data_IF_238146677682
#
_entry.id   IF_238146677682
#
_cell.length_a   1.000
_cell.length_b   1.000
_cell.length_c   1.000
_cell.angle_alpha   90.00
_cell.angle_beta   90.00
_cell.angle_gamma   90.00
#
_symmetry.space_group_name_H-M   'P 1'
#
loop_
_entity.id
_entity.type
_entity.pdbx_description
1 polymer ?
#
# COMPACT_ATOMS: atom_id res chain seq x y z
N UNK A 1 29.36 11.63 2.24
CA UNK A 1 28.36 13.59 3.17
C UNK A 1 27.19 13.20 3.76
N UNK A 2 27.28 13.63 4.71
CA UNK A 2 25.69 14.03 5.75
C UNK A 2 25.43 15.16 5.63
N UNK A 3 23.86 15.73 5.40
CA UNK A 3 23.25 17.23 5.30
C UNK A 3 22.19 16.87 6.34
N UNK A 4 22.25 17.48 7.37
CA UNK A 4 21.15 17.71 8.24
C UNK A 4 19.66 18.50 8.31
N UNK A 5 18.31 18.05 8.23
CA UNK A 5 17.65 18.97 7.79
C UNK A 5 16.64 19.39 9.21
N UNK A 6 16.28 20.53 9.86
CA UNK A 6 15.36 20.50 10.94
C UNK A 6 14.29 20.79 10.28
N UNK A 7 12.94 19.41 10.64
CA UNK A 7 11.33 19.35 10.42
C UNK A 7 10.76 20.33 11.80
N UNK A 8 11.30 21.17 12.22
CA UNK A 8 10.67 22.35 13.26
C UNK A 8 9.94 23.57 12.62
N UNK A 9 10.21 23.50 11.16
CA UNK A 9 9.81 24.49 10.50
C UNK A 9 8.20 24.05 9.95
N UNK A 10 7.97 22.54 9.92
CA UNK A 10 6.76 22.06 9.88
C UNK A 10 5.76 21.51 10.74
N UNK A 11 4.27 21.38 10.48
CA UNK A 11 3.34 20.74 11.15
C UNK A 11 3.76 19.45 11.14
N UNK A 12 3.68 18.86 12.29
CA UNK A 12 3.96 17.14 12.57
C UNK A 12 3.59 16.64 11.22
N UNK A 13 2.29 16.64 11.13
CA UNK A 13 1.92 15.50 9.22
C UNK A 13 2.92 16.02 8.74
N UNK A 14 2.89 17.06 8.23
CA UNK A 14 3.96 17.80 7.03
C UNK A 14 5.84 17.53 7.24
N UNK A 15 6.47 17.27 8.80
CA UNK A 15 7.47 16.56 8.85
C UNK A 15 7.27 14.83 8.31
N UNK A 16 6.42 14.35 8.70
CA UNK A 16 6.50 12.82 7.88
C UNK A 16 5.98 12.57 6.65
N UNK A 17 5.22 14.00 6.06
CA UNK A 17 5.17 13.57 4.43
C UNK A 17 6.38 14.02 3.88
N UNK A 18 7.06 15.09 4.58
CA UNK A 18 8.79 15.40 4.30
C UNK A 18 9.66 14.69 4.00
N UNK A 19 9.70 14.11 5.28
CA UNK A 19 10.71 13.20 5.56
C UNK A 19 10.35 11.58 4.19
N UNK A 20 9.31 11.14 4.07
CA UNK A 20 8.65 10.37 3.23
C UNK A 20 8.63 10.40 1.60
N UNK A 21 9.19 12.01 1.28
CA UNK A 21 9.42 12.30 -0.09
C UNK A 21 10.77 12.57 -0.62
N UNK A 22 11.86 12.75 0.94
CA UNK A 22 13.23 13.07 0.86
C UNK A 22 13.76 11.54 -0.24
N UNK A 23 13.71 10.69 -0.04
CA UNK A 23 14.15 9.29 -1.15
C UNK A 23 13.88 9.69 -2.49
N UNK A 24 12.57 10.16 -2.92
CA UNK A 24 12.48 10.79 -4.14
C UNK A 24 13.17 11.85 -4.85
N UNK A 25 13.85 12.36 -4.18
CA UNK A 25 13.99 14.02 -4.15
C UNK A 25 15.33 13.70 -5.14
N UNK A 26 16.27 13.09 -5.36
CA UNK A 26 17.48 13.27 -6.03
C UNK A 26 17.99 11.57 -5.92
N UNK A 27 18.24 10.90 -6.71
CA UNK A 27 19.04 9.44 -7.31
C UNK A 27 20.73 9.51 -6.45
N UNK A 28 20.90 10.42 -5.97
CA UNK A 28 22.52 10.82 -5.29
C UNK A 28 22.03 10.64 -3.65
N UNK A 29 20.84 10.61 -2.85
CA UNK A 29 20.73 10.47 -1.96
C UNK A 29 20.74 8.72 -1.43
N UNK A 30 21.74 8.32 -0.88
CA UNK A 30 21.83 7.08 -0.73
C UNK A 30 21.14 6.09 1.08
N UNK A 31 20.71 7.36 1.65
CA UNK A 31 20.55 6.68 3.27
C UNK A 31 19.43 8.07 4.02
N UNK A 32 18.64 7.83 4.62
CA UNK A 32 18.43 8.70 5.09
C UNK A 32 17.87 8.05 6.77
N UNK A 33 18.24 9.01 7.54
CA UNK A 33 17.33 8.69 9.38
C UNK A 33 17.26 9.91 9.89
N UNK A 34 15.98 9.40 10.45
CA UNK A 34 15.11 10.38 11.48
C UNK A 34 14.99 10.37 12.59
N UNK A 35 15.69 11.20 13.19
CA UNK A 35 16.04 11.22 14.98
C UNK A 35 15.04 12.32 15.32
N UNK A 36 13.60 12.03 16.32
CA UNK A 36 12.62 13.32 16.27
C UNK A 36 12.88 14.14 15.07
N UNK A 37 13.21 15.20 15.68
CA UNK A 37 12.51 16.17 14.77
C UNK A 37 13.70 16.67 13.58
N UNK A 38 14.61 15.70 13.57
CA UNK A 38 16.42 16.15 12.80
C UNK A 38 16.24 15.40 11.72
N UNK A 39 15.87 15.00 10.50
CA UNK A 39 16.51 14.01 9.73
C UNK A 39 18.14 14.49 8.26
N UNK A 40 18.59 13.20 9.03
CA UNK A 40 20.18 13.32 8.41
C UNK A 40 20.18 12.45 7.08
N UNK A 41 20.37 12.88 5.82
CA UNK A 41 20.69 12.26 4.74
C UNK A 41 21.94 11.94 4.13
N UNK A 42 22.15 11.16 3.72
CA UNK A 42 23.89 10.29 2.86
C UNK A 42 23.64 10.60 1.55
N UNK A 43 24.70 11.39 1.49
CA UNK A 43 24.47 11.82 -0.10
C UNK A 43 26.31 11.10 -0.47
N UNK A 44 26.16 11.76 -1.49
CA UNK A 44 28.15 11.86 -2.68
C UNK A 44 28.19 13.27 -2.68
N UNK A 45 29.56 13.85 -2.26
CA UNK A 45 30.01 14.97 -1.65
C UNK A 45 29.50 15.86 -2.83
N UNK A 46 30.15 15.59 -4.12
CA UNK A 46 29.91 16.12 -5.63
C UNK A 46 28.07 16.50 -5.85
N UNK A 47 27.38 16.06 -5.40
CA UNK A 47 25.89 16.17 -5.34
C UNK A 47 25.38 17.47 -4.58
N UNK A 48 26.05 17.75 -3.52
CA UNK A 48 25.57 18.39 -2.14
C UNK A 48 24.73 19.71 -2.68
N UNK A 49 25.48 20.52 -3.32
CA UNK A 49 24.08 21.86 -3.86
C UNK A 49 23.06 21.32 -4.86
N UNK A 50 23.11 20.06 -5.98
CA UNK A 50 21.96 20.02 -6.00
C UNK A 50 21.08 19.32 -5.53
N UNK A 51 21.45 18.53 -4.63
CA UNK A 51 20.43 17.75 -3.86
C UNK A 51 19.74 18.96 -2.37
N UNK A 52 20.53 19.95 -1.89
CA UNK A 52 19.59 20.90 -1.61
C UNK A 52 19.02 22.08 -2.00
N UNK A 53 19.38 22.34 -3.34
CA UNK A 53 18.45 22.73 -3.90
C UNK A 53 17.09 21.94 -4.47
N UNK A 54 16.80 21.04 -4.15
CA UNK A 54 16.12 20.07 -4.33
C UNK A 54 15.19 19.82 -3.57
N UNK A 55 15.56 19.78 -2.00
CA UNK A 55 15.34 19.83 -0.65
C UNK A 55 14.12 21.31 -0.94
N UNK A 56 15.43 21.96 -0.80
CA UNK A 56 14.54 23.60 -0.64
C UNK A 56 13.16 23.21 -1.45
N UNK A 57 13.56 23.10 -3.08
CA UNK A 57 12.11 22.96 -3.64
C UNK A 57 11.23 22.29 -3.17
N UNK A 58 11.74 21.07 -2.58
CA UNK A 58 10.36 20.26 -1.94
C UNK A 58 9.85 20.76 -0.32
N UNK A 59 10.71 21.28 -0.03
CA UNK A 59 10.23 22.27 1.33
C UNK A 59 9.43 23.54 1.14
N UNK A 60 9.68 24.26 -0.34
CA UNK A 60 8.74 25.28 -0.42
C UNK A 60 7.53 25.27 -0.91
N UNK A 61 7.54 23.26 -1.89
CA UNK A 61 6.03 22.79 -2.52
C UNK A 61 5.34 23.03 -0.92
N UNK A 62 5.47 22.55 0.07
CA UNK A 62 4.98 21.73 1.35
C UNK A 62 4.27 23.05 2.11
N UNK A 63 5.36 23.84 2.18
CA UNK A 63 5.05 25.25 2.80
C UNK A 63 3.99 26.31 2.04
N UNK A 64 4.37 25.81 0.73
CA UNK A 64 3.38 27.25 0.05
C UNK A 64 1.57 26.34 -0.35
N UNK A 65 1.78 25.12 0.08
CA UNK A 65 0.61 24.24 -0.38
C UNK A 65 -0.12 24.73 0.98
N UNK A 66 0.07 25.21 1.83
CA UNK A 66 -0.54 25.52 3.02
C UNK A 66 -1.68 25.98 2.90
N UNK A 67 -3.00 25.43 2.63
CA UNK A 67 -4.24 25.88 2.56
C UNK A 67 -4.32 27.10 4.19
N UNK A 68 -4.74 28.16 4.04
CA UNK A 68 -4.77 28.87 5.37
C UNK A 68 -5.90 28.14 6.16
N UNK A 69 -5.18 27.85 7.51
CA UNK A 69 -6.24 28.16 8.39
C UNK A 69 -7.13 26.78 8.81
N UNK A 70 -7.16 25.54 8.15
CA UNK A 70 -7.65 24.25 8.90
C UNK A 70 -6.81 22.88 8.68
N UNK A 71 -6.21 22.66 9.94
CA UNK A 71 -5.49 21.34 10.46
C UNK A 71 -6.57 20.27 10.38
N UNK A 72 -6.01 19.49 9.19
CA UNK A 72 -7.19 18.13 9.01
C UNK A 72 -6.53 16.89 9.89
N UNK A 73 -6.95 17.06 11.46
CA UNK A 73 -6.67 16.21 12.01
C UNK A 73 -7.59 14.38 11.97
N UNK A 74 -6.01 13.74 11.71
CA UNK A 74 -6.86 12.38 11.65
C UNK A 74 -7.66 11.91 13.57
N UNK A 75 -8.35 11.14 13.33
CA UNK A 75 -9.17 11.06 14.09
C UNK A 75 -9.11 9.62 14.38
N UNK A 76 -9.16 9.05 15.41
CA UNK A 76 -8.91 7.65 15.75
C UNK A 76 -10.61 7.44 16.04
N UNK A 77 -10.93 6.47 15.48
CA UNK A 77 -12.28 5.96 14.96
C UNK A 77 -12.74 5.04 16.35
N UNK A 78 -11.81 4.08 16.31
CA UNK A 78 -11.66 2.55 17.17
C UNK A 78 -10.17 2.75 17.57
N UNK A 79 -9.91 2.40 19.08
CA UNK A 79 -8.56 2.40 19.77
C UNK A 79 -8.56 1.38 20.89
N UNK A 80 -7.89 -0.02 20.23
CA UNK A 80 -7.55 -0.86 21.05
C UNK A 80 -6.29 -1.01 21.53
N UNK A 81 -5.25 -0.51 21.71
CA UNK A 81 -4.07 0.09 21.95
C UNK A 81 -3.57 -0.70 23.40
N UNK A 82 -4.75 -0.44 23.98
CA UNK A 82 -4.69 -0.80 25.65
C UNK A 82 -4.31 -2.73 25.65
N UNK A 83 -4.48 -3.14 24.71
CA UNK A 83 -4.49 -4.81 24.60
C UNK A 83 -2.83 -5.03 24.62
N UNK A 84 -2.11 -5.59 25.33
CA UNK A 84 -1.12 -6.01 25.73
C UNK A 84 -0.55 -7.50 24.83
N UNK A 85 0.64 -7.41 23.42
CA UNK A 85 1.18 -8.23 22.71
C UNK A 85 0.99 -9.23 23.75
N UNK A 86 1.32 -10.17 22.84
CA UNK A 86 2.02 -11.79 24.05
C UNK A 86 3.70 -11.30 23.43
N UNK A 87 4.31 -11.37 22.70
CA UNK A 87 5.40 -10.24 22.17
C UNK A 87 6.25 -9.34 22.38
N UNK A 88 7.21 -8.98 22.95
CA UNK A 88 7.73 -7.67 22.85
C UNK A 88 9.16 -7.73 22.02
N UNK A 89 9.79 -8.79 21.69
CA UNK A 89 10.63 -9.13 21.09
C UNK A 89 11.14 -8.71 19.76
N UNK A 90 11.40 -8.19 19.12
CA UNK A 90 11.86 -7.67 17.32
C UNK A 90 11.89 -9.26 16.89
N UNK A 91 11.15 -9.45 16.10
CA UNK A 91 11.36 -10.47 15.00
C UNK A 91 11.90 -10.84 13.67
N UNK A 92 12.04 -9.58 13.38
CA UNK A 92 12.71 -9.45 11.66
C UNK A 92 13.70 -10.31 11.43
N UNK A 93 15.03 -10.12 12.42
CA UNK A 93 15.97 -10.63 12.53
C UNK A 93 16.32 -12.22 12.64
N UNK A 94 14.89 -12.43 13.58
CA UNK A 94 14.97 -14.06 14.08
C UNK A 94 14.48 -14.90 12.58
N UNK A 95 13.45 -14.14 11.89
CA UNK A 95 12.25 -14.73 10.41
C UNK A 95 13.77 -14.61 9.25
N UNK A 96 14.59 -14.13 9.14
CA UNK A 96 16.14 -13.67 8.58
C UNK A 96 17.01 -14.71 8.77
N UNK A 97 16.84 -15.01 9.80
CA UNK A 97 18.51 -16.01 10.63
C UNK A 97 17.91 -17.36 10.22
N UNK A 98 16.00 -17.96 10.76
CA UNK A 98 15.44 -19.16 10.49
C UNK A 98 15.15 -19.54 8.70
N UNK A 99 15.46 -18.68 7.93
CA UNK A 99 14.80 -18.51 6.59
C UNK A 99 13.78 -18.59 6.83
N UNK A 100 12.70 -18.46 7.54
CA UNK A 100 11.58 -18.00 7.84
C UNK A 100 11.12 -16.78 6.87
N UNK A 101 11.48 -15.96 6.14
CA UNK A 101 11.63 -14.85 4.99
C UNK A 101 13.03 -14.49 4.89
N UNK A 102 13.17 -14.63 3.24
CA UNK A 102 14.52 -14.15 2.52
C UNK A 102 14.09 -12.99 1.68
N UNK A 103 15.14 -12.03 2.04
CA UNK A 103 15.64 -10.98 0.68
C UNK A 103 16.07 -11.36 -0.27
N UNK A 104 15.13 -11.25 -1.46
CA UNK A 104 15.69 -11.63 -2.62
C UNK A 104 16.19 -10.17 -3.13
N UNK A 105 15.72 -9.11 -3.14
CA UNK A 105 15.90 -7.81 -3.36
C UNK A 105 15.56 -6.63 -2.51
N UNK A 106 16.08 -5.04 -2.66
CA UNK A 106 15.47 -4.59 -1.70
C UNK A 106 14.03 -4.30 -1.39
N UNK A 107 12.92 -4.56 -0.21
CA UNK A 107 11.83 -4.41 -0.59
C UNK A 107 11.34 -5.92 -1.15
N UNK A 108 11.55 -6.77 -1.56
CA UNK A 108 11.23 -8.37 -2.21
C UNK A 108 11.60 -9.09 -1.48
N UNK A 109 11.06 -10.29 -1.09
CA UNK A 109 11.06 -11.00 -0.29
C UNK A 109 10.38 -12.30 -0.69
N UNK A 110 11.02 -13.97 -0.12
CA UNK A 110 10.58 -15.23 -0.30
C UNK A 110 9.86 -15.34 1.60
N UNK A 111 9.26 -15.86 1.37
CA UNK A 111 8.32 -16.55 2.46
C UNK A 111 8.32 -17.83 2.50
N UNK A 112 8.57 -18.86 3.82
CA UNK A 112 8.76 -19.85 3.91
C UNK A 112 7.68 -20.20 5.79
N UNK A 113 7.49 -21.54 5.83
CA UNK A 113 7.67 -21.66 7.30
C UNK A 113 6.06 -21.31 7.99
N UNK A 114 6.47 -20.58 9.15
CA UNK A 114 5.21 -19.90 9.86
C UNK A 114 4.99 -18.55 9.70
N UNK A 115 5.87 -18.08 8.69
CA UNK A 115 5.02 -16.78 8.03
C UNK A 115 4.52 -17.05 7.08
N UNK A 116 4.68 -17.99 6.12
CA UNK A 116 4.09 -18.65 5.14
C UNK A 116 2.77 -19.40 5.60
N UNK A 117 2.19 -20.04 6.37
CA UNK A 117 1.52 -20.66 7.14
C UNK A 117 0.62 -19.46 7.44
N UNK A 118 0.79 -18.02 8.00
CA UNK A 118 -0.21 -17.62 8.59
C UNK A 118 -0.75 -16.43 7.23
N UNK A 119 0.30 -16.14 6.44
CA UNK A 119 -0.19 -15.88 5.49
C UNK A 119 -1.18 -16.19 4.46
N UNK A 120 -0.98 -17.61 4.14
CA UNK A 120 -2.21 -18.44 3.72
C UNK A 120 -3.65 -18.44 4.69
N UNK A 121 -3.35 -18.40 5.81
CA UNK A 121 -4.80 -18.53 6.77
C UNK A 121 -5.40 -17.23 6.35
N UNK A 122 -4.88 -15.89 6.31
CA UNK A 122 -5.06 -14.43 6.23
C UNK A 122 -5.75 -14.79 4.79
N UNK A 123 -5.43 -15.07 3.91
CA UNK A 123 -5.41 -14.81 2.62
C UNK A 123 -6.74 -15.85 2.42
N UNK A 124 -7.17 -17.25 2.52
CA UNK A 124 -7.83 -17.89 2.66
C UNK A 124 -8.98 -17.43 3.28
N UNK A 125 -8.90 -16.66 4.96
CA UNK A 125 -9.54 -16.16 5.48
C UNK A 125 -10.48 -15.00 4.72
N UNK A 126 -10.18 -14.25 3.89
CA UNK A 126 -10.22 -13.08 3.27
C UNK A 126 -11.35 -13.85 2.12
N UNK A 127 -11.05 -14.79 1.77
CA UNK A 127 -11.69 -15.30 0.61
C UNK A 127 -12.79 -15.90 0.98
N UNK A 128 -12.97 -16.81 1.91
CA UNK A 128 -14.11 -17.43 2.78
C UNK A 128 -15.18 -16.15 3.20
N UNK A 129 -14.34 -15.35 4.27
CA UNK A 129 -15.32 -14.36 4.56
C UNK A 129 -16.31 -13.93 3.25
N UNK A 130 -15.38 -13.19 2.18
CA UNK A 130 -16.28 -12.45 1.51
C UNK A 130 -17.32 -13.10 0.80
N UNK A 131 -17.28 -14.42 0.50
CA UNK A 131 -18.00 -15.37 -0.34
C UNK A 131 -19.35 -15.40 0.81
N UNK A 132 -19.19 -15.70 1.61
CA UNK A 132 -19.93 -15.70 2.67
C UNK A 132 -21.14 -14.37 3.38
N UNK A 133 -20.27 -13.02 3.20
CA UNK A 133 -21.04 -11.74 3.71
C UNK A 133 -21.54 -11.51 2.81
N UNK A 134 -20.95 -11.11 0.80
CA UNK A 134 -21.49 -10.01 0.24
C UNK A 134 -22.43 -11.00 -0.89
N UNK A 135 -22.24 -12.23 -0.73
CA UNK A 135 -23.71 -13.19 -1.30
C UNK A 135 -22.68 -13.70 -3.21
N UNK A 136 -23.00 -13.01 -4.09
CA UNK A 136 -22.41 -13.72 -5.29
C UNK A 136 -21.43 -12.46 -5.49
N UNK A 137 -19.86 -13.33 -4.80
CA UNK A 137 -18.72 -12.16 -5.08
C UNK A 137 -18.40 -12.75 -6.57
N UNK A 138 -18.08 -11.79 -7.43
CA UNK A 138 -17.14 -12.14 -8.59
C UNK A 138 -15.92 -12.07 -8.36
N UNK A 139 -15.15 -13.69 -8.44
CA UNK A 139 -13.61 -13.46 -8.48
C UNK A 139 -12.95 -13.19 -10.00
N UNK A 140 -11.82 -12.64 -10.11
CA UNK A 140 -10.77 -12.39 -11.16
C UNK A 140 -9.58 -12.25 -10.75
N UNK A 141 -8.70 -12.84 -11.07
CA UNK A 141 -7.49 -12.98 -11.40
C UNK A 141 -6.91 -12.03 -13.08
N UNK A 142 -6.71 -10.79 -12.31
CA UNK A 142 -6.40 -9.67 -13.19
C UNK A 142 -4.76 -9.83 -13.52
N UNK A 143 -4.22 -9.51 -14.37
CA UNK A 143 -2.65 -9.20 -15.07
C UNK A 143 -1.69 -8.19 -14.02
N UNK A 144 -0.75 -8.46 -13.92
CA UNK A 144 -0.12 -7.66 -13.17
C UNK A 144 0.26 -6.49 -13.88
N UNK A 145 0.85 -6.75 -15.26
CA UNK A 145 1.07 -6.14 -16.53
C UNK A 145 -0.17 -5.09 -16.43
N UNK A 146 -0.50 -3.75 -16.42
CA UNK A 146 -1.54 -2.69 -16.87
C UNK A 146 -1.11 -1.34 -16.89
N UNK A 147 -2.52 -1.63 -18.78
CA UNK A 147 -1.64 -0.27 -19.76
C UNK A 147 -1.64 0.90 -19.20
N UNK A 148 -0.24 1.86 -19.66
CA UNK A 148 -0.07 2.78 -19.19
C UNK A 148 -1.49 4.29 -19.19
N UNK A 149 -1.84 3.87 -20.52
CA UNK A 149 -2.92 4.84 -21.09
C UNK A 149 -4.54 4.53 -19.93
N UNK A 150 -4.31 3.43 -19.35
CA UNK A 150 -5.54 3.46 -18.27
C UNK A 150 -4.94 3.84 -17.01
N UNK A 151 -3.68 3.85 -16.75
CA UNK A 151 -2.77 4.37 -15.68
C UNK A 151 -3.20 5.86 -15.84
N UNK A 152 -3.06 6.77 -16.27
CA UNK A 152 -3.23 7.66 -16.89
C UNK A 152 -4.32 8.24 -16.68
N UNK A 153 -5.37 7.45 -17.41
CA UNK A 153 -6.89 7.55 -17.13
C UNK A 153 -7.46 7.53 -15.85
N UNK A 154 -6.95 7.04 -14.72
CA UNK A 154 -7.51 6.23 -13.07
C UNK A 154 -6.74 7.47 -12.56
N UNK A 155 -6.34 8.53 -13.15
CA UNK A 155 -5.29 9.94 -11.97
C UNK A 155 -3.82 9.50 -11.46
N UNK A 156 -3.80 8.21 -11.85
CA UNK A 156 -2.65 7.71 -10.91
C UNK A 156 -1.17 8.75 -11.34
N UNK A 157 -0.69 9.11 -12.24
CA UNK A 157 0.34 9.59 -12.52
C UNK A 157 0.35 11.28 -11.81
N UNK A 158 -1.11 11.71 -11.56
CA UNK A 158 -1.27 12.79 -10.95
C UNK A 158 -0.74 12.56 -9.36
N UNK A 159 -1.34 11.57 -8.94
CA UNK A 159 -1.43 11.37 -7.49
C UNK A 159 -0.25 10.56 -7.31
N UNK A 160 0.16 9.71 -7.85
CA UNK A 160 1.09 8.42 -7.45
C UNK A 160 2.56 8.59 -7.70
N UNK A 161 3.20 9.50 -8.92
CA UNK A 161 3.92 8.99 -9.58
C UNK A 161 4.95 8.37 -9.08
N UNK A 162 5.32 8.87 -7.87
CA UNK A 162 6.94 8.07 -7.55
C UNK A 162 6.74 6.46 -7.35
N UNK A 163 5.53 6.04 -7.21
CA UNK A 163 5.21 4.88 -6.78
C UNK A 163 5.33 3.75 -8.04
N UNK A 164 5.12 4.67 -9.32
CA UNK A 164 4.76 3.79 -10.26
C UNK A 164 6.05 3.32 -10.70
N UNK A 165 6.31 1.60 -11.15
CA UNK A 165 7.33 0.78 -11.73
C UNK A 165 6.47 0.39 -13.42
N UNK A 166 7.67 1.36 -13.95
CA UNK A 166 7.79 0.05 -15.50
C UNK A 166 7.63 -0.63 -16.01
N UNK A 167 7.39 -1.31 -16.63
CA UNK A 167 7.43 -2.29 -17.89
C UNK A 167 8.15 -1.68 -18.98
N UNK A 168 9.70 -2.77 -19.41
CA UNK A 168 9.47 -2.17 -21.19
C UNK A 168 10.75 -3.58 -21.57
N UNK A 169 11.06 -3.66 -22.38
CA UNK A 169 11.41 -4.66 -23.29
C UNK A 169 12.80 -4.10 -24.05
N UNK A 170 14.02 -4.77 -24.47
CA UNK A 170 14.77 -4.11 -25.47
C UNK A 170 14.14 -4.15 -26.93
N UNK A 171 14.52 -3.28 -27.58
CA UNK A 171 14.32 -3.04 -29.03
C UNK A 171 14.71 -4.58 -29.78
N UNK A 172 13.66 -4.67 -30.84
CA UNK A 172 13.52 -5.98 -31.61
C UNK A 172 14.60 -6.11 -32.91
N UNK A 173 15.61 -5.72 -32.65
CA UNK A 173 16.87 -5.73 -33.35
C UNK A 173 17.36 -6.27 -33.36
N UNK A 174 18.33 -7.47 -34.13
CA UNK A 174 19.08 -8.64 -34.13
C UNK A 174 20.35 -7.90 -33.60
N UNK A 175 20.97 -6.84 -34.07
CA UNK A 175 22.65 -6.55 -33.68
C UNK A 175 22.12 -5.94 -31.59
N UNK A 176 21.28 -5.50 -31.55
CA UNK A 176 20.97 -5.04 -30.26
C UNK A 176 21.13 -6.45 -29.40
N UNK A 177 19.89 -7.19 -29.61
CA UNK A 177 20.01 -8.85 -29.33
C UNK A 177 21.41 -9.76 -28.83
N UNK A 178 22.02 -9.74 -30.31
CA UNK A 178 23.23 -10.40 -30.21
C UNK A 178 24.01 -9.51 -29.34
N UNK A 179 24.56 -8.18 -28.91
CA UNK A 179 25.08 -7.52 -28.44
C UNK A 179 24.96 -7.68 -27.12
N UNK A 180 23.63 -7.77 -26.52
CA UNK A 180 23.05 -8.55 -25.06
C UNK A 180 23.37 -9.34 -24.88
N UNK A 181 23.15 -10.52 -25.54
CA UNK A 181 23.58 -12.35 -25.61
C UNK A 181 25.12 -12.44 -25.25
N UNK A 182 25.67 -11.40 -25.78
CA UNK A 182 27.46 -11.56 -25.27
C UNK A 182 27.83 -10.98 -24.22
N UNK A 183 27.53 -9.41 -24.03
CA UNK A 183 27.66 -8.51 -23.26
C UNK A 183 26.87 -8.32 -21.77
N UNK A 184 25.78 -8.25 -21.84
CA UNK A 184 24.63 -9.06 -20.85
C UNK A 184 24.91 -7.19 -20.62
N UNK A 185 24.35 -6.97 -18.93
CA UNK A 185 24.31 -5.91 -18.34
C UNK A 185 25.81 -5.41 -18.32
N UNK A 186 27.22 -5.65 -18.74
CA UNK A 186 28.59 -5.35 -18.78
C UNK A 186 28.59 -3.88 -19.37
N UNK A 187 27.67 -4.03 -20.36
CA UNK A 187 27.62 -3.09 -21.49
C UNK A 187 26.57 -1.76 -21.04
N UNK A 188 26.74 -1.30 -20.29
CA UNK A 188 25.85 -0.04 -19.53
C UNK A 188 25.14 0.72 -20.98
N UNK A 189 25.65 0.85 -21.86
CA UNK A 189 24.56 1.33 -23.06
C UNK A 189 23.53 0.62 -23.70
N UNK A 190 23.33 -0.72 -22.92
CA UNK A 190 22.40 -1.58 -23.52
C UNK A 190 21.25 -1.18 -23.08
N UNK A 191 20.95 -0.60 -21.72
CA UNK A 191 19.84 0.59 -21.64
C UNK A 191 19.58 1.40 -22.24
N UNK A 192 19.95 2.40 -23.08
CA UNK A 192 19.51 3.37 -23.91
C UNK A 192 19.08 2.54 -25.37
N UNK A 193 19.17 1.13 -25.18
CA UNK A 193 18.22 0.17 -26.56
C UNK A 193 16.81 -0.75 -25.86
N UNK A 194 16.13 0.59 -24.65
CA UNK A 194 14.80 -0.59 -24.46
C UNK A 194 14.19 0.70 -25.19
N UNK A 195 12.94 -0.16 -25.22
CA UNK A 195 11.49 0.49 -25.38
C UNK A 195 10.90 1.60 -24.82
N UNK A 196 10.30 2.44 -25.38
CA UNK A 196 9.82 3.36 -24.91
C UNK A 196 8.59 2.15 -23.64
N UNK A 197 8.26 2.46 -22.56
CA UNK A 197 7.40 1.30 -21.67
C UNK A 197 5.62 1.79 -22.44
N UNK A 198 4.90 0.58 -22.25
CA UNK A 198 3.66 0.66 -22.79
C UNK A 198 2.84 0.28 -21.46
N UNK A 199 3.43 -0.41 -20.71
CA UNK A 199 2.80 -1.26 -19.49
C UNK A 199 3.33 -0.70 -18.32
N UNK A 200 3.01 -0.81 -16.77
CA UNK A 200 3.38 -0.61 -15.84
C UNK A 200 2.88 -1.70 -14.75
N UNK A 201 3.48 -1.60 -13.81
CA UNK A 201 3.31 -3.15 -12.93
C UNK A 201 2.17 -2.44 -12.01
N UNK A 202 0.80 -3.16 -11.68
CA UNK A 202 0.01 -2.28 -10.84
C UNK A 202 0.37 -2.17 -9.38
N UNK A 203 0.03 -1.31 -8.79
CA UNK A 203 0.03 -0.54 -7.81
C UNK A 203 -1.12 -1.32 -6.71
N UNK A 204 -2.09 -1.36 -7.23
CA UNK A 204 -3.10 -1.97 -6.51
C UNK A 204 -4.14 -3.07 -7.18
N UNK A 205 -4.68 -4.08 -6.46
CA UNK A 205 -5.58 -4.48 -7.36
C UNK A 205 -7.04 -4.08 -7.91
N UNK A 206 -7.61 -3.45 -7.24
CA UNK A 206 -8.75 -2.94 -7.49
C UNK A 206 -8.73 -1.90 -8.56
N UNK A 207 -7.17 -1.38 -9.24
CA UNK A 207 -7.49 -0.61 -10.61
C UNK A 207 -8.14 -1.15 -12.04
N UNK A 208 -7.73 -2.30 -12.08
CA UNK A 208 -8.16 -2.91 -13.53
C UNK A 208 -9.79 -3.65 -13.61
N UNK A 209 -10.16 -3.48 -12.00
CA UNK A 209 -11.91 -3.59 -12.48
C UNK A 209 -12.77 -2.73 -12.72
N UNK A 210 -12.15 -1.38 -12.84
CA UNK A 210 -12.37 -0.06 -12.86
C UNK A 210 -12.31 -0.30 -14.18
N UNK A 211 -11.13 -0.47 -15.47
CA UNK A 211 -10.97 -0.69 -16.88
C UNK A 211 -12.02 -1.70 -17.00
N UNK A 212 -11.86 -3.09 -16.59
CA UNK A 212 -13.06 -4.48 -16.68
C UNK A 212 -14.40 -3.66 -17.03
N UNK A 213 -14.95 -2.54 -16.52
CA UNK A 213 -16.28 -2.05 -16.31
C UNK A 213 -16.32 -0.88 -16.88
N UNK A 214 -15.32 -0.77 -18.33
CA UNK A 214 -15.65 0.60 -18.72
C UNK A 214 -16.92 0.33 -19.56
N UNK A 215 -18.07 1.47 -19.40
CA UNK A 215 -18.65 1.89 -20.26
C UNK A 215 -19.95 1.12 -20.04
N UNK A 216 -19.94 0.30 -18.70
CA UNK A 216 -20.77 -0.76 -18.10
C UNK A 216 -22.11 -0.15 -17.36
N UNK A 217 -23.45 -0.29 -17.88
CA UNK A 217 -24.26 -0.30 -16.75
C UNK A 217 -24.91 -0.96 -15.59
N UNK A 218 -24.67 -0.38 -14.41
CA UNK A 218 -24.75 -1.44 -13.08
C UNK A 218 -26.52 -0.91 -12.92
N UNK A 219 -27.12 -2.04 -12.49
CA UNK A 219 -28.30 -2.07 -11.84
C UNK A 219 -28.30 -1.45 -10.46
N UNK A 220 -28.68 -0.44 -10.05
CA UNK A 220 -29.05 0.18 -9.28
C UNK A 220 -29.32 -0.73 -8.17
N UNK A 221 -29.83 -1.50 -7.94
CA UNK A 221 -30.37 -2.22 -6.64
C UNK A 221 -29.44 -3.61 -6.52
N UNK A 222 -28.63 -3.87 -7.46
CA UNK A 222 -27.67 -5.06 -7.73
C UNK A 222 -26.70 -4.59 -7.37
N UNK A 223 -26.07 -4.62 -6.80
CA UNK A 223 -24.31 -4.06 -6.19
C UNK A 223 -23.86 -5.01 -6.92
N UNK A 224 -22.42 -4.76 -7.65
CA UNK A 224 -21.69 -5.58 -8.08
C UNK A 224 -20.28 -5.87 -6.82
N UNK A 225 -20.21 -6.62 -6.50
CA UNK A 225 -19.06 -6.92 -5.59
C UNK A 225 -17.55 -7.89 -6.57
N UNK A 226 -16.37 -7.47 -6.36
CA UNK A 226 -15.86 -8.23 -7.14
C UNK A 226 -14.86 -8.47 -5.85
N UNK A 227 -14.22 -9.80 -5.33
CA UNK A 227 -12.85 -10.28 -5.15
C UNK A 227 -11.85 -10.45 -5.97
N UNK A 228 -10.71 -9.60 -5.95
CA UNK A 228 -9.60 -9.68 -6.30
C UNK A 228 -8.30 -9.64 -5.78
N UNK A 229 -7.18 -10.29 -6.10
CA UNK A 229 -5.94 -10.79 -4.99
C UNK A 229 -4.99 -10.67 -6.27
N UNK A 230 -3.46 -10.56 -5.48
CA UNK A 230 -2.60 -10.73 -6.38
C UNK A 230 -1.77 -9.80 -6.46
N UNK A 231 0.04 -9.62 -6.58
CA UNK A 231 0.88 -9.10 -6.37
C UNK A 231 0.71 -7.55 -6.94
N UNK A 232 0.87 -6.94 -6.28
CA UNK A 232 0.92 -5.24 -6.10
C UNK A 232 2.37 -4.53 -6.10
N UNK A 233 3.05 -3.28 -6.92
CA UNK A 233 4.23 -2.79 -6.67
C UNK A 233 3.87 -1.36 -6.69
N UNK A 234 5.42 -1.01 -6.23
CA UNK A 234 5.16 0.45 -5.60
C UNK A 234 6.60 0.25 -5.40
N UNK A 235 7.32 1.31 -5.91
CA UNK A 235 8.83 2.31 -6.11
C UNK A 235 9.09 2.57 -4.12
N UNK A 236 8.68 1.54 -3.17
CA UNK A 236 9.30 2.75 -2.05
C UNK A 236 9.89 3.33 -1.52
N UNK A 237 11.18 3.40 -2.75
CA UNK A 237 12.65 3.91 -2.88
C UNK A 237 13.23 3.47 -1.11
N UNK A 238 13.87 4.60 -0.38
CA UNK A 238 14.54 4.68 0.76
C UNK A 238 13.71 4.00 1.87
N UNK A 239 12.42 4.08 1.25
CA UNK A 239 11.10 3.62 2.71
C UNK A 239 10.86 2.36 2.68
N UNK A 240 11.36 1.74 2.18
CA UNK A 240 11.01 0.32 2.29
C UNK A 240 11.75 -0.08 3.81
N UNK A 241 10.87 -0.97 4.49
CA UNK A 241 10.63 -1.16 5.98
C UNK A 241 10.62 -2.88 6.52
N UNK A 242 11.45 -4.00 6.75
CA UNK A 242 11.46 -4.85 7.27
C UNK A 242 10.53 -5.72 6.10
N UNK A 243 9.21 -6.47 6.27
CA UNK A 243 8.25 -6.58 6.31
C UNK A 243 6.73 -5.95 5.78
N UNK A 244 7.03 -4.67 6.75
CA UNK A 244 5.76 -3.60 6.62
C UNK A 244 5.64 -2.58 5.43
N UNK A 245 6.48 -2.67 4.66
CA UNK A 245 6.92 -1.18 3.63
C UNK A 245 7.43 -1.85 2.53
N UNK A 246 7.34 -2.70 1.55
CA UNK A 246 7.54 -3.60 0.42
C UNK A 246 7.14 -3.08 -0.95
N UNK A 247 8.39 -3.25 -2.14
CA UNK A 247 8.38 -2.87 -3.48
C UNK A 247 7.46 -3.63 -3.79
N UNK A 248 7.34 -5.19 -3.30
CA UNK A 248 6.58 -5.84 -3.47
C UNK A 248 5.89 -6.84 -2.92
N UNK A 249 4.04 -6.77 -3.16
CA UNK A 249 3.69 -7.28 -1.71
C UNK A 249 2.09 -7.53 -3.06
N UNK A 250 1.46 -8.67 -1.70
CA UNK A 250 0.40 -9.43 -2.21
C UNK A 250 -1.14 -8.20 -1.38
N UNK A 251 -1.83 -8.25 -2.63
CA UNK A 251 -2.86 -7.18 -1.73
C UNK A 251 -4.44 -7.89 -2.09
N UNK A 252 -4.93 -8.25 -1.44
CA UNK A 252 -6.37 -8.83 -1.55
C UNK A 252 -7.50 -7.66 -1.35
N UNK A 253 -8.85 -7.83 -2.25
CA UNK A 253 -9.57 -6.59 -2.16
C UNK A 253 -10.99 -6.91 -2.31
N UNK A 254 -12.29 -6.56 -1.59
CA UNK A 254 -13.93 -6.47 -1.48
C UNK A 254 -13.70 -4.70 -2.30
N UNK A 255 -14.19 -5.19 -3.80
CA UNK A 255 -14.78 -4.02 -4.82
C UNK A 255 -15.92 -3.92 -4.76
N UNK A 256 -16.55 -3.16 -5.02
CA UNK A 256 -17.77 -2.48 -4.17
C UNK A 256 -18.37 -1.55 -5.69
N UNK A 257 -18.93 -1.85 -6.30
CA UNK A 257 -19.71 -0.77 -7.69
C UNK A 257 -21.54 -0.77 -7.42
N UNK A 258 -21.90 0.09 -7.14
CA UNK A 258 -23.20 0.45 -7.25
C UNK A 258 -23.59 1.79 -6.74
N UNK A 259 -24.78 1.82 -5.94
CA UNK A 259 -25.41 2.86 -5.09
C UNK A 259 -24.63 3.48 -3.75
N UNK A 260 -24.82 4.87 -3.97
CA UNK A 260 -24.16 4.81 -2.81
C UNK A 260 -24.01 4.66 -1.54
N UNK A 261 -25.04 4.18 -0.96
CA UNK A 261 -26.04 3.35 0.23
C UNK A 261 -25.62 2.25 0.13
N UNK A 262 -25.55 1.56 -0.81
CA UNK A 262 -24.92 0.02 -1.07
C UNK A 262 -23.55 0.19 -1.10
N UNK A 263 -22.81 0.82 -1.76
CA UNK A 263 -21.19 0.90 -1.05
C UNK A 263 -20.84 0.81 0.01
N UNK A 264 -21.70 1.79 0.81
CA UNK A 264 -21.09 2.40 2.22
C UNK A 264 -21.69 1.16 3.33
N UNK A 265 -22.66 0.48 2.89
CA UNK A 265 -22.98 -0.70 3.65
C UNK A 265 -22.51 -1.91 3.70
N UNK A 266 -21.50 -2.29 2.12
CA UNK A 266 -20.59 -3.02 1.88
C UNK A 266 -19.26 -2.70 2.46
N UNK A 267 -18.75 -1.61 2.50
CA UNK A 267 -17.36 -1.49 2.97
C UNK A 267 -17.97 -1.71 5.05
N UNK A 268 -19.00 -1.25 5.60
CA UNK A 268 -19.17 -1.40 6.89
C UNK A 268 -19.44 -2.97 7.36
N UNK A 269 -20.09 -3.78 6.05
CA UNK A 269 -20.12 -5.33 6.51
C UNK A 269 -18.50 -5.41 6.39
N UNK A 270 -17.46 -5.32 5.61
CA UNK A 270 -16.48 -6.06 5.59
C UNK A 270 -15.21 -5.37 6.49
N UNK A 271 -15.74 -4.77 7.40
CA UNK A 271 -15.27 -4.00 8.61
C UNK A 271 -15.51 -5.34 9.55
N UNK A 272 -16.63 -6.05 9.66
CA UNK A 272 -17.04 -7.18 10.56
C UNK A 272 -15.18 -7.92 10.52
N UNK A 273 -14.80 -8.73 9.34
CA UNK A 273 -13.97 -9.27 9.22
C UNK A 273 -12.89 -8.79 10.28
N UNK A 274 -12.64 -7.60 9.78
CA UNK A 274 -11.66 -6.78 10.93
C UNK A 274 -11.40 -6.79 12.51
N UNK A 275 -12.93 -6.71 12.94
CA UNK A 275 -13.48 -6.65 13.97
C UNK A 275 -13.35 -8.11 14.89
N UNK A 276 -13.46 -9.01 13.70
CA UNK A 276 -13.25 -10.58 14.08
C UNK A 276 -12.06 -11.20 14.56
N UNK A 277 -11.12 -10.33 13.39
CA UNK A 277 -9.56 -10.96 13.75
C UNK A 277 -9.13 -9.92 15.47
N UNK A 278 -9.55 -8.84 15.75
CA UNK A 278 -8.82 -8.20 16.18
C UNK A 278 -9.59 -8.86 17.74
N UNK A 279 -10.86 -9.23 17.36
CA UNK A 279 -11.23 -9.61 18.91
C UNK A 279 -10.59 -11.53 19.08
N UNK A 280 -10.38 -12.14 18.01
CA UNK A 280 -10.15 -13.51 17.92
C UNK A 280 -8.23 -13.59 18.28
N UNK A 281 -7.63 -12.82 17.52
CA UNK A 281 -6.12 -12.08 18.24
C UNK A 281 -5.85 -11.40 19.10
N UNK A 282 -6.60 -10.75 19.54
CA UNK A 282 -6.16 -9.72 20.83
C UNK A 282 -5.52 -8.73 20.10
N UNK A 283 -5.62 -8.06 19.25
CA UNK A 283 -4.45 -7.33 18.49
C UNK A 283 -5.14 -5.93 18.68
N UNK A 284 -3.78 -5.37 19.20
CA UNK A 284 -3.03 -3.95 19.47
C UNK A 284 -3.10 -3.19 18.49
N UNK A 285 -4.21 -2.48 17.95
CA UNK A 285 -4.79 -1.91 16.75
C UNK A 285 -5.65 -0.65 17.22
N UNK A 286 -6.02 0.07 16.02
CA UNK A 286 -7.18 1.25 16.33
C UNK A 286 -7.27 1.47 14.43
N UNK A 287 -8.04 2.25 14.83
CA UNK A 287 -8.85 2.33 13.16
C UNK A 287 -9.04 4.18 13.19
N UNK A 288 -8.15 4.02 12.54
CA UNK A 288 -8.04 5.76 11.97
C UNK A 288 -8.76 6.41 10.41
N UNK A 289 -9.40 7.76 10.35
CA UNK A 289 -9.56 8.46 9.42
C UNK A 289 -7.66 8.29 8.68
N UNK A 290 -7.79 8.43 7.43
CA UNK A 290 -6.89 8.39 7.00
C UNK A 290 -6.46 9.50 5.44
N UNK A 291 -5.62 9.90 4.84
CA UNK A 291 -5.45 10.03 3.57
C UNK A 291 -3.97 9.45 3.12
N UNK A 292 -4.20 9.65 1.68
CA UNK A 292 -3.25 9.02 0.94
C UNK A 292 -1.34 10.24 0.74
N UNK A 293 -0.06 9.51 0.44
CA UNK A 293 0.76 10.22 0.62
C UNK A 293 0.53 10.63 -0.61
N UNK A 294 -0.12 11.52 -1.16
CA UNK A 294 -0.06 12.21 -2.70
C UNK A 294 1.05 13.28 -3.01
N UNK A 295 1.91 12.71 -3.96
CA UNK A 295 2.68 14.08 -4.37
C UNK A 295 2.63 15.06 -5.46
N UNK A 296 1.50 15.54 -5.27
CA UNK A 296 1.20 16.68 -6.44
C UNK A 296 1.35 18.09 -5.48
N UNK A 297 1.75 19.24 -6.22
CA UNK A 297 1.61 20.66 -5.52
C UNK A 297 0.07 20.69 -4.67
N UNK A 298 -0.78 20.18 -5.21
CA UNK A 298 -2.28 20.20 -4.55
C UNK A 298 -2.68 19.36 -3.32
N UNK A 299 -1.55 18.31 -3.25
CA UNK A 299 -1.64 17.07 -1.83
C UNK A 299 -2.52 17.66 -0.81
N UNK A 300 -2.29 18.86 -0.05
CA UNK A 300 -3.39 19.19 0.82
C UNK A 300 -4.77 19.45 0.81
N UNK A 301 -5.30 19.90 0.20
CA UNK A 301 -6.54 19.92 -0.72
C UNK A 301 -7.25 18.53 -0.76
N UNK A 302 -6.35 17.36 -1.36
CA UNK A 302 -6.34 16.62 -2.11
C UNK A 302 -7.36 15.63 -0.43
N UNK A 303 -5.92 15.78 0.53
CA UNK A 303 -5.93 14.95 1.75
C UNK A 303 -7.49 15.57 2.19
N UNK A 304 -7.20 16.85 2.49
CA UNK A 304 -8.23 17.68 3.12
C UNK A 304 -9.64 16.78 2.76
N UNK A 305 -10.03 16.65 1.35
CA UNK A 305 -11.33 16.48 0.70
C UNK A 305 -11.27 14.71 1.13
N UNK A 306 -10.12 14.40 1.43
CA UNK A 306 -10.54 12.48 1.73
C UNK A 306 -10.70 12.90 3.34
N UNK A 307 -10.55 13.28 4.40
CA UNK A 307 -10.64 13.14 5.66
C UNK A 307 -12.22 14.08 6.22
N UNK A 308 -12.17 15.20 5.04
CA UNK A 308 -13.11 15.92 5.19
C UNK A 308 -14.61 14.51 5.15
N UNK A 309 -14.36 13.75 4.25
CA UNK A 309 -15.76 13.01 3.36
C UNK A 309 -15.50 11.75 4.14
N UNK A 310 -14.73 11.72 5.39
CA UNK A 310 -14.19 10.61 5.65
C UNK A 310 -14.05 8.95 5.00
N UNK A 311 -13.69 9.60 3.75
CA UNK A 311 -13.36 8.62 2.67
C UNK A 311 -12.48 7.34 2.69
N UNK A 312 -11.77 7.87 3.66
CA UNK A 312 -10.65 6.52 3.80
C UNK A 312 -10.62 6.45 5.26
N UNK A 313 -10.30 5.14 5.81
CA UNK A 313 -9.76 4.44 6.84
C UNK A 313 -8.59 3.57 6.96
N UNK A 314 -7.97 3.49 7.88
CA UNK A 314 -6.90 2.58 7.78
C UNK A 314 -6.97 2.20 9.37
N UNK A 315 -6.77 0.58 9.34
CA UNK A 315 -6.84 -0.35 9.99
C UNK A 315 -5.54 -0.33 10.60
N UNK A 316 -4.74 -0.20 11.91
CA UNK A 316 -3.24 0.31 12.02
C UNK A 316 -3.27 -0.76 13.32
N UNK A 317 -2.07 -1.58 12.98
CA UNK A 317 -1.41 -2.38 13.85
C UNK A 317 -0.40 -1.93 14.66
N UNK A 318 0.02 -2.42 15.99
CA UNK A 318 1.22 -2.17 16.49
C UNK A 318 1.87 -2.93 16.15
N UNK A 319 3.72 -3.22 15.70
CA UNK A 319 4.72 -3.59 15.59
C UNK A 319 5.03 -4.21 17.11
N UNK A 320 6.31 -5.15 16.62
CA UNK A 320 6.93 -5.48 17.73
C UNK A 320 8.11 -3.99 18.51
N UNK A 321 8.77 -3.64 17.33
CA UNK A 321 8.29 -1.66 18.03
C UNK A 321 7.68 -0.98 18.67
N UNK A 322 7.34 -0.60 19.75
CA UNK A 322 6.41 0.41 20.19
C UNK A 322 6.11 1.80 19.58
N UNK A 323 7.08 1.95 19.05
CA UNK A 323 7.06 3.66 18.39
C UNK A 323 6.77 2.99 16.56
N UNK A 324 6.14 1.89 16.28
CA UNK A 324 6.07 1.29 15.19
C UNK A 324 5.00 0.72 14.84
N UNK A 325 4.05 1.54 14.10
CA UNK A 325 2.43 1.32 13.43
C UNK A 325 2.39 0.89 11.94
N UNK A 326 1.87 -0.25 11.52
CA UNK A 326 1.30 -0.04 10.22
C UNK A 326 -0.44 -0.30 9.91
N UNK A 327 -0.21 0.44 9.16
CA UNK A 327 -1.56 0.13 8.08
C UNK A 327 -1.63 -1.15 7.44
N UNK A 328 -2.40 -2.24 8.06
CA UNK A 328 -2.55 -3.82 7.56
C UNK A 328 -4.17 -3.89 6.57
N UNK A 329 -5.05 -3.24 6.30
CA UNK A 329 -6.12 -2.78 6.04
C UNK A 329 -6.30 -1.45 5.65
N UNK A 330 -7.06 -0.95 4.80
CA UNK A 330 -7.78 0.23 4.34
C UNK A 330 -9.41 -0.13 3.78
N UNK A 331 -9.91 1.11 4.09
CA UNK A 331 -11.60 0.99 3.42
C UNK A 331 -11.58 2.84 2.83
N UNK A 332 -11.90 2.05 1.33
CA UNK A 332 -11.96 3.95 0.74
C UNK A 332 -12.87 3.88 -0.04
N UNK A 333 -13.63 5.05 0.35
CA UNK A 333 -15.21 5.13 -0.52
C UNK A 333 -14.36 6.21 -1.51
N UNK A 334 -14.43 5.93 -2.89
CA UNK A 334 -14.07 6.33 -4.39
C UNK A 334 -14.88 7.28 -4.35
N UNK A 335 -16.58 7.28 -3.74
CA UNK A 335 -17.80 7.34 -4.93
C UNK A 335 -17.51 7.43 -6.38
N UNK A 336 -17.60 8.65 -7.28
CA UNK A 336 -17.24 8.76 -8.63
C UNK A 336 -16.23 8.99 -9.07
N UNK A 337 -14.94 8.51 -8.21
CA UNK A 337 -13.95 9.13 -8.92
C UNK A 337 -13.49 8.40 -9.94
N UNK A 338 -13.63 6.89 -9.87
CA UNK A 338 -13.26 5.27 -11.18
C UNK A 338 -14.44 5.94 -11.92
N UNK A 339 -15.75 5.88 -11.60
CA UNK A 339 -16.68 5.96 -12.28
C UNK A 339 -16.63 7.22 -13.18
N UNK A 340 -16.68 8.26 -13.18
CA UNK A 340 -16.44 9.14 -14.11
C UNK A 340 -15.48 9.17 -15.85
N UNK A 341 -14.09 8.92 -15.39
CA UNK A 341 -13.14 8.06 -16.81
C UNK A 341 -13.47 7.32 -16.90
N UNK A 342 -14.07 6.06 -16.46
CA UNK A 342 -14.56 5.20 -17.31
C UNK A 342 -16.40 4.37 -17.38
N UNK A 343 -16.74 5.73 -17.31
CA UNK A 343 -18.07 5.70 -17.73
C UNK A 343 -19.26 4.45 -16.97
N UNK A 344 -18.94 4.47 -15.92
CA UNK A 344 -19.34 3.31 -15.07
C UNK A 344 -20.85 4.20 -14.44
N UNK A 345 -22.05 3.42 -15.51
CA UNK A 345 -23.32 4.36 -15.20
C UNK A 345 -24.30 3.27 -13.90
N UNK A 346 -25.43 3.97 -13.26
CA UNK A 346 -26.17 3.01 -13.09
C UNK A 346 -27.19 3.61 -14.00
N UNK A 347 -28.13 2.25 -13.98
CA UNK A 347 -29.38 2.39 -14.72
C UNK A 347 -30.59 3.44 -14.63
N UNK A 348 -30.23 4.24 -13.69
CA UNK A 348 -31.02 5.78 -13.58
C UNK A 348 -30.14 6.88 -14.42
N UNK A 349 -28.77 6.53 -15.13
CA UNK A 349 -28.00 7.10 -16.03
C UNK A 349 -27.03 8.07 -14.88
N UNK A 350 -26.96 8.05 -13.83
CA UNK A 350 -26.23 8.24 -13.14
C UNK A 350 -24.71 8.06 -13.23
N UNK A 351 -23.38 8.27 -12.54
CA UNK A 351 -22.56 8.09 -12.36
C UNK A 351 -22.68 6.79 -11.27
N UNK A 352 -22.46 5.67 -11.30
CA UNK A 352 -22.14 4.24 -9.95
C UNK A 352 -21.25 5.18 -9.01
N UNK A 353 -21.10 4.73 -7.94
CA UNK A 353 -19.88 4.76 -6.93
C UNK A 353 -19.02 3.79 -6.40
N UNK A 354 -18.22 3.71 -6.27
CA UNK A 354 -16.89 3.10 -6.34
C UNK A 354 -16.64 2.70 -4.68
N UNK A 355 -16.22 1.28 -4.13
CA UNK A 355 -15.35 1.81 -2.73
C UNK A 355 -15.10 0.30 -2.61
N UNK A 356 -13.52 0.17 -2.04
CA UNK A 356 -13.17 -1.12 -1.85
C UNK A 356 -12.63 -1.07 0.15
N UNK A 357 -12.81 -2.60 -0.06
CA UNK A 357 -11.96 -3.01 1.31
C UNK A 357 -10.70 -3.95 1.14
N UNK A 358 -9.30 -2.74 1.71
CA UNK A 358 -7.77 -3.78 0.67
C UNK A 358 -7.30 -4.37 1.82
N UNK A 359 -6.75 -5.21 2.07
CA UNK A 359 -5.73 -5.87 2.76
C UNK A 359 -4.36 -6.57 2.50
N UNK A 360 -3.53 -5.58 3.58
CA UNK A 360 -1.69 -6.06 2.69
C UNK A 360 -1.70 -7.57 3.76
N UNK A 361 -1.50 -8.46 2.52
CA UNK A 361 -1.68 -9.95 3.03
C UNK A 361 -0.06 -10.33 4.03
N UNK A 362 0.86 -9.55 3.82
CA UNK A 362 2.24 -9.40 4.43
C UNK A 362 1.94 -8.63 5.53
N UNK A 363 1.62 -7.36 5.59
CA UNK A 363 1.38 -7.18 6.83
C UNK A 363 0.20 -7.41 7.45
N UNK A 364 -0.83 -8.12 7.53
CA UNK A 364 -1.27 -8.36 8.22
C UNK A 364 -0.38 -9.84 8.94
N UNK A 365 0.18 -10.52 7.97
CA UNK A 365 0.86 -11.62 8.88
C UNK A 365 2.25 -11.03 9.79
N UNK A 366 2.34 -10.38 8.98
CA UNK A 366 3.90 -9.58 9.93
C UNK A 366 3.60 -9.08 11.26
N UNK A 367 1.64 -8.26 11.16
CA UNK A 367 1.27 -7.43 12.85
C UNK A 367 0.95 -8.50 13.20
N UNK A 368 0.73 -9.79 12.96
CA UNK A 368 0.36 -10.85 13.98
C UNK A 368 1.45 -11.48 14.53
N UNK A 369 2.26 -12.21 13.44
CA UNK A 369 3.82 -12.73 14.37
C UNK A 369 4.24 -11.54 15.39
N UNK A 370 4.52 -10.50 14.82
CA UNK A 370 5.16 -9.38 16.07
C UNK A 370 4.39 -9.60 17.34
N UNK A 371 3.14 -9.23 17.62
CA UNK A 371 2.20 -9.62 18.53
C UNK A 371 2.38 -10.52 19.51
N UNK A 372 2.40 -11.72 18.55
CA UNK A 372 2.26 -13.02 19.09
C UNK A 372 3.28 -13.97 19.41
N UNK A 373 4.69 -13.71 19.04
CA UNK A 373 6.19 -14.04 18.55
C UNK A 373 6.22 -15.06 17.66
N UNK A 374 7.31 -16.21 17.51
CA UNK A 374 7.39 -16.74 16.44
C UNK A 374 7.68 -18.54 16.96
N UNK A 375 7.22 -18.34 18.60
CA UNK A 375 7.12 -19.36 19.22
C UNK A 375 6.18 -19.95 19.41
N UNK A 376 4.77 -20.86 18.90
CA UNK A 376 3.74 -20.89 18.42
C UNK A 376 2.72 -21.78 19.58
N UNK A 377 4.23 -22.75 20.43
CA UNK A 377 3.32 -23.21 21.82
C UNK A 377 2.84 -21.91 23.17
N UNK A 378 3.25 -20.65 22.71
CA UNK A 378 3.21 -19.72 23.48
C UNK A 378 1.80 -19.12 23.33
N UNK A 379 1.43 -19.28 22.32
CA UNK A 379 0.08 -18.70 21.38
C UNK A 379 -1.13 -18.96 22.38
N UNK A 380 -1.70 -18.13 22.64
CA UNK A 380 -3.38 -18.28 23.38
C UNK A 380 -4.19 -19.30 22.33
N UNK A 381 -4.83 -19.91 22.88
CA UNK A 381 -5.39 -21.55 22.03
C UNK A 381 -6.74 -21.10 21.62
N UNK A 382 -6.90 -20.01 21.37
CA UNK A 382 -8.50 -19.56 20.58
C UNK A 382 -7.71 -18.91 19.25
N UNK A 383 -6.28 -18.44 19.11
CA UNK A 383 -5.64 -18.10 18.08
C UNK A 383 -5.04 -19.18 17.29
N UNK A 384 -4.90 -20.21 17.63
CA UNK A 384 -4.16 -21.65 17.29
C UNK A 384 -5.05 -22.26 17.07
N UNK A 385 -6.69 -22.37 17.35
CA UNK A 385 -7.59 -23.36 16.92
C UNK A 385 -8.26 -21.88 15.53
N UNK A 386 -8.43 -20.95 15.73
CA UNK A 386 -8.55 -20.39 14.57
C UNK A 386 -7.94 -20.20 12.99
N UNK A 387 -6.76 -20.53 13.45
CA UNK A 387 -5.51 -20.75 12.03
C UNK A 387 -6.41 -22.12 11.75
N UNK A 388 -5.79 -23.33 12.78
CA UNK A 388 -6.17 -24.72 12.27
C UNK A 388 -7.53 -24.91 11.08
N UNK A 389 -8.41 -23.81 11.48
CA UNK A 389 -10.22 -24.15 10.84
C UNK A 389 -9.47 -23.63 9.57
N UNK A 390 -8.47 -23.56 9.11
CA UNK A 390 -8.10 -23.17 7.25
C UNK A 390 -7.04 -24.07 6.75
N UNK A 391 -6.62 -25.24 7.41
CA UNK A 391 -5.59 -26.36 7.37
C UNK A 391 -4.22 -25.52 6.91
N UNK A 392 -3.77 -25.16 8.50
CA UNK A 392 -2.69 -24.26 8.91
C UNK A 392 -1.67 -24.94 9.88
N UNK A 393 -1.10 -26.21 9.09
CA UNK A 393 -0.07 -26.24 9.78
C UNK A 393 1.06 -25.49 10.48
N UNK A 394 0.47 -25.46 12.08
CA UNK A 394 1.91 -24.67 12.95
C UNK A 394 2.74 -25.56 13.97
#
# INVERSE_FOLDING_TARGET
MTITLDLNQFQAKDQNFFAEMLPYVSPAIRNIQRQGDQVSVELEERDEAEVTQKVGQLRDMILNGQLSGKEVKIKTLEDHSDTVPLNHAPIFQTLLDTDGVKEIADGVYAYSDLFLQVYRYFDRKIEAFGKAAFGPVKQYDFPVLYPIDNYEKGGYFETFPHYIMFQTTMKNDLAVLDRFAQKGTQDKTIFEEMKPPTLVLRHATCAPVYQFLSGSIIQRDVPQTYLVSGRCFRNEAGNAYELARLNEFNMKEYVFVGAPEICADKVSQAKELWHFWQDTFDLNCKVNTANDSFFASNYKKLQFFQVLGDSKQEFVCRLDNPNKEIAAASANFHRTHFSKPYNIRLDNGNFAYTACFAFGVERLTYALLCQKGLDVSKWDEKTVQELKKYDIEL
#
